data_IF_270957626542
#
_entry.id   IF_270957626542
#
_cell.length_a   1.000
_cell.length_b   1.000
_cell.length_c   1.000
_cell.angle_alpha   90.00
_cell.angle_beta   90.00
_cell.angle_gamma   90.00
#
_symmetry.space_group_name_H-M   'P 1'
#
loop_
_entity.id
_entity.type
_entity.pdbx_description
1 polymer ?
#
# COMPACT_ATOMS: atom_id res chain seq x y z
N UNK A 1 -71.04 63.47 22.64
CA UNK A 1 -70.46 61.79 22.34
C UNK A 1 -69.33 62.20 21.74
N UNK A 2 -68.14 61.64 22.26
CA UNK A 2 -67.19 61.55 21.69
C UNK A 2 -66.68 59.84 21.64
N UNK A 3 -66.46 59.63 20.62
CA UNK A 3 -66.12 58.53 19.87
C UNK A 3 -64.28 58.35 19.43
N UNK A 4 -63.61 57.74 20.62
CA UNK A 4 -62.93 57.36 21.25
C UNK A 4 -62.35 55.95 20.41
N UNK A 5 -60.96 56.14 18.84
CA UNK A 5 -60.70 55.05 18.44
C UNK A 5 -59.83 53.93 19.07
N UNK A 6 -59.87 53.00 19.36
CA UNK A 6 -59.32 51.87 19.66
C UNK A 6 -57.98 51.35 19.10
N UNK A 7 -57.02 51.87 20.15
CA UNK A 7 -55.78 51.38 18.88
C UNK A 7 -55.55 49.76 19.03
N UNK A 8 -55.95 48.97 18.43
CA UNK A 8 -55.21 47.71 18.33
C UNK A 8 -53.60 47.31 18.15
N UNK A 9 -52.62 46.72 19.29
CA UNK A 9 -51.01 46.76 19.09
C UNK A 9 -50.77 45.65 17.96
N UNK A 10 -50.70 46.16 17.20
CA UNK A 10 -50.03 44.84 16.01
C UNK A 10 -49.00 43.87 16.72
N UNK A 11 -49.14 43.34 17.18
CA UNK A 11 -47.88 42.25 17.65
C UNK A 11 -47.25 42.06 16.01
N UNK A 12 -45.81 41.97 16.22
CA UNK A 12 -44.64 41.71 15.46
C UNK A 12 -44.23 40.53 15.52
N UNK A 13 -45.08 39.49 14.85
CA UNK A 13 -44.21 38.05 14.87
C UNK A 13 -42.94 37.86 14.19
N UNK A 14 -42.03 38.25 14.45
CA UNK A 14 -40.73 38.16 14.62
C UNK A 14 -40.37 36.77 14.01
N UNK A 15 -40.46 36.29 12.71
CA UNK A 15 -40.44 34.65 12.21
C UNK A 15 -39.02 34.75 11.78
N UNK A 16 -38.73 34.05 12.77
CA UNK A 16 -37.13 33.81 13.35
C UNK A 16 -36.84 32.61 12.18
N UNK A 17 -36.12 33.54 10.98
CA UNK A 17 -35.77 32.59 9.90
C UNK A 17 -34.53 31.75 10.53
N UNK A 18 -34.70 30.75 11.04
CA UNK A 18 -33.17 29.19 11.47
C UNK A 18 -32.89 29.02 10.10
N UNK A 19 -31.56 29.63 9.28
CA UNK A 19 -31.10 28.90 8.15
C UNK A 19 -30.19 27.77 9.15
N UNK A 20 -30.62 26.67 8.85
CA UNK A 20 -29.58 25.59 9.00
C UNK A 20 -28.55 25.59 8.72
N UNK A 21 -27.41 25.89 8.76
CA UNK A 21 -26.49 25.96 7.59
C UNK A 21 -26.01 24.68 8.11
N UNK A 22 -26.52 23.16 7.53
CA UNK A 22 -26.23 21.93 7.52
C UNK A 22 -24.52 22.00 6.75
N UNK A 23 -23.31 22.22 7.43
CA UNK A 23 -21.74 21.79 7.27
C UNK A 23 -22.22 20.54 6.82
N UNK A 24 -21.82 19.88 6.03
CA UNK A 24 -21.80 19.00 5.39
C UNK A 24 -19.92 18.29 5.42
N UNK A 25 -19.48 17.60 6.90
CA UNK A 25 -18.23 17.44 6.84
C UNK A 25 -18.41 15.81 5.74
N UNK A 26 -17.75 16.86 4.85
CA UNK A 26 -17.14 15.66 3.59
C UNK A 26 -15.74 14.83 4.71
N UNK A 27 -15.95 13.67 4.55
CA UNK A 27 -15.18 12.75 5.41
C UNK A 27 -14.77 12.10 4.10
N UNK A 28 -13.42 13.22 4.06
CA UNK A 28 -12.53 12.50 2.95
C UNK A 28 -12.55 11.10 3.84
N UNK A 29 -12.48 10.56 3.49
CA UNK A 29 -11.76 8.90 3.10
C UNK A 29 -11.19 9.03 2.62
N UNK A 30 -10.07 9.24 3.42
CA UNK A 30 -8.55 9.00 2.75
C UNK A 30 -8.71 7.22 3.00
N UNK A 31 -8.67 7.09 1.03
CA UNK A 31 -8.50 5.59 1.11
C UNK A 31 -7.62 5.22 1.36
N UNK A 32 -7.12 4.82 2.13
CA UNK A 32 -5.70 3.77 1.77
C UNK A 32 -5.72 3.10 0.56
N UNK A 33 -4.38 3.55 0.14
CA UNK A 33 -4.51 3.23 -1.22
C UNK A 33 -4.41 1.91 -1.79
N UNK A 34 -4.56 0.93 -2.69
CA UNK A 34 -4.95 -0.40 -2.76
C UNK A 34 -4.36 -0.85 -2.00
N UNK A 35 -4.66 -1.94 -0.86
CA UNK A 35 -4.45 -2.39 0.48
C UNK A 35 -2.91 -2.96 0.26
N UNK A 36 -2.06 -2.38 0.75
CA UNK A 36 -0.64 -2.62 0.85
C UNK A 36 -0.51 -3.49 1.97
N UNK A 37 -0.45 -4.70 1.72
CA UNK A 37 -0.26 -5.55 3.18
C UNK A 37 0.73 -5.07 4.33
N UNK A 38 0.50 -5.37 5.53
CA UNK A 38 1.26 -4.47 6.74
C UNK A 38 2.55 -5.71 6.10
N UNK A 39 3.56 -5.02 6.90
CA UNK A 39 5.10 -5.31 6.66
C UNK A 39 5.16 -6.65 8.14
N UNK A 40 5.25 -7.99 7.52
CA UNK A 40 5.61 -8.37 8.45
C UNK A 40 6.21 -8.27 9.56
N UNK A 41 5.68 -9.16 11.07
CA UNK A 41 6.73 -9.12 12.27
C UNK A 41 8.09 -9.45 12.30
N UNK A 42 9.00 -8.86 12.43
CA UNK A 42 10.40 -9.18 12.74
C UNK A 42 11.08 -8.89 11.29
N UNK A 43 10.45 -8.02 10.50
CA UNK A 43 10.98 -7.26 9.35
C UNK A 43 11.76 -6.09 9.65
N UNK A 44 12.98 -5.87 9.65
CA UNK A 44 13.98 -4.57 10.43
C UNK A 44 13.39 -3.32 8.88
N UNK A 45 11.85 -3.63 8.78
CA UNK A 45 11.53 -2.34 7.72
C UNK A 45 10.57 -1.35 8.21
N UNK A 46 10.43 -0.44 7.61
CA UNK A 46 9.79 0.49 8.68
C UNK A 46 8.29 1.11 7.49
N UNK A 47 8.91 1.41 6.06
CA UNK A 47 7.81 1.03 5.26
C UNK A 47 8.28 0.28 3.67
N UNK A 48 7.33 0.10 2.85
CA UNK A 48 7.69 -0.35 1.62
C UNK A 48 8.39 0.76 0.97
N UNK A 49 8.54 1.86 0.99
CA UNK A 49 9.29 2.75 0.41
C UNK A 49 11.18 2.28 0.85
N UNK A 50 11.26 1.53 1.65
CA UNK A 50 12.72 0.87 2.13
C UNK A 50 12.78 -0.40 1.36
N UNK A 51 11.94 -0.95 1.04
CA UNK A 51 11.85 -2.35 0.12
C UNK A 51 13.06 -1.99 -1.21
N UNK A 52 14.01 -2.75 -1.31
CA UNK A 52 15.03 -2.78 -2.31
C UNK A 52 16.73 -2.06 -1.41
N UNK A 53 16.23 -1.18 -0.51
CA UNK A 53 17.69 -1.02 -0.31
C UNK A 53 18.94 -2.01 0.24
N UNK A 54 19.97 -1.48 -0.49
CA UNK A 54 21.05 -2.23 -0.35
C UNK A 54 20.91 -3.54 -1.27
N UNK A 55 19.80 -3.88 -1.84
CA UNK A 55 19.37 -4.93 -2.65
C UNK A 55 18.80 -5.97 -1.93
N UNK A 56 18.10 -5.34 -0.67
CA UNK A 56 17.34 -6.89 0.47
C UNK A 56 15.91 -6.24 -0.44
N UNK A 57 14.77 -7.38 -0.54
CA UNK A 57 14.03 -6.94 -1.06
C UNK A 57 13.08 -8.25 0.15
N UNK A 58 11.95 -7.37 0.74
CA UNK A 58 11.12 -8.43 1.15
C UNK A 58 10.09 -8.58 -0.32
N UNK A 59 9.68 -10.01 -0.28
CA UNK A 59 8.87 -10.18 -1.33
C UNK A 59 7.42 -11.22 -0.72
N UNK A 60 6.41 -10.98 -1.52
CA UNK A 60 5.31 -12.13 -1.58
C UNK A 60 5.05 -12.85 -2.59
N UNK A 61 5.16 -14.72 -1.92
CA UNK A 61 4.72 -15.90 -3.06
C UNK A 61 3.61 -15.40 -3.27
N UNK A 62 3.37 -15.51 -4.63
CA UNK A 62 1.60 -15.59 -5.48
C UNK A 62 1.59 -17.04 -5.77
N UNK A 63 2.36 -17.59 -6.74
CA UNK A 63 2.31 -18.79 -6.73
C UNK A 63 3.55 -19.42 -6.76
N UNK A 64 3.43 -20.99 -6.62
CA UNK A 64 4.94 -21.99 -5.88
C UNK A 64 4.66 -22.25 -4.87
N UNK A 65 5.77 -22.79 -4.05
CA UNK A 65 5.82 -23.19 -2.53
C UNK A 65 6.46 -22.58 -1.86
N UNK A 66 6.12 -22.10 -0.61
CA UNK A 66 6.16 -21.65 0.35
C UNK A 66 8.28 -22.02 0.65
N UNK A 67 8.98 -20.86 0.82
CA UNK A 67 10.31 -21.34 1.02
C UNK A 67 10.16 -21.41 2.86
N UNK A 68 10.94 -22.20 2.97
CA UNK A 68 11.60 -22.53 4.97
C UNK A 68 11.79 -21.30 5.27
N UNK A 69 12.11 -21.49 6.84
CA UNK A 69 12.21 -20.20 7.36
C UNK A 69 13.89 -20.86 7.48
N UNK A 70 14.71 -19.64 7.43
CA UNK A 70 16.29 -19.32 8.07
C UNK A 70 17.01 -20.37 6.89
N UNK A 71 16.55 -21.10 6.26
CA UNK A 71 17.16 -22.15 4.37
C UNK A 71 17.27 -21.01 3.72
N UNK A 72 18.47 -20.47 3.54
CA UNK A 72 18.86 -19.83 2.11
C UNK A 72 18.36 -20.51 0.88
N UNK A 73 17.92 -20.10 -0.14
CA UNK A 73 17.86 -21.12 -2.01
C UNK A 73 18.39 -19.87 -2.37
N UNK A 74 18.85 -20.26 -3.30
CA UNK A 74 19.63 -19.19 -4.54
C UNK A 74 18.29 -19.31 -5.56
N UNK A 75 18.18 -18.44 -6.31
CA UNK A 75 17.31 -17.66 -7.20
C UNK A 75 17.99 -17.19 -8.21
N UNK A 76 17.12 -17.40 -9.96
CA UNK A 76 17.70 -16.14 -11.38
C UNK A 76 16.15 -15.68 -11.10
N UNK A 77 16.25 -14.55 -11.26
CA UNK A 77 15.21 -13.67 -11.86
C UNK A 77 15.05 -13.80 -12.87
N UNK A 78 13.90 -13.95 -13.78
CA UNK A 78 13.38 -14.27 -14.97
C UNK A 78 13.21 -13.16 -15.92
N UNK A 79 12.26 -12.40 -15.13
CA UNK A 79 11.22 -11.38 -15.22
C UNK A 79 10.87 -10.41 -14.74
N UNK A 80 10.70 -9.21 -14.90
CA UNK A 80 10.16 -7.93 -14.58
C UNK A 80 8.68 -7.68 -14.62
N UNK A 81 7.60 -7.97 -14.46
CA UNK A 81 6.41 -6.95 -15.25
C UNK A 81 5.65 -6.66 -14.45
N UNK A 82 4.25 -5.90 -15.08
CA UNK A 82 3.27 -5.24 -14.22
C UNK A 82 3.85 -4.20 -12.94
N UNK A 83 5.03 -3.57 -13.53
CA UNK A 83 5.48 -2.29 -12.25
C UNK A 83 4.48 -1.19 -12.11
N UNK A 84 3.30 -1.01 -12.58
CA UNK A 84 2.80 0.17 -12.59
C UNK A 84 2.86 0.65 -10.79
N UNK A 85 2.96 2.16 -10.81
CA UNK A 85 3.06 2.51 -9.98
C UNK A 85 1.96 3.18 -9.28
N UNK A 86 1.80 2.70 -7.91
CA UNK A 86 0.29 3.03 -7.42
C UNK A 86 -0.16 4.64 -6.87
N UNK A 87 -0.87 5.25 -5.97
CA UNK A 87 -1.09 6.67 -5.61
C UNK A 87 0.00 7.09 -4.53
N UNK A 88 0.88 5.66 -4.10
CA UNK A 88 1.57 6.07 -3.24
C UNK A 88 3.12 5.89 -3.58
N UNK A 89 3.30 6.02 -4.81
CA UNK A 89 4.70 5.74 -5.57
C UNK A 89 5.11 4.93 -5.65
N UNK A 90 4.10 3.97 -5.20
CA UNK A 90 4.68 2.33 -5.01
C UNK A 90 4.38 1.08 -6.21
N UNK A 91 5.75 0.74 -7.03
CA UNK A 91 5.08 -0.57 -7.98
C UNK A 91 5.18 -1.67 -7.07
N UNK A 92 4.14 -2.22 -7.73
CA UNK A 92 4.08 -4.22 -7.27
C UNK A 92 4.42 -4.92 -8.35
N UNK A 93 5.72 -4.85 -8.82
CA UNK A 93 6.15 -5.70 -9.76
C UNK A 93 6.15 -7.00 -9.58
N UNK A 94 5.70 -7.88 -10.03
CA UNK A 94 5.90 -8.95 -10.55
C UNK A 94 6.65 -9.81 -11.07
N UNK A 95 7.72 -10.81 -10.35
CA UNK A 95 9.06 -11.27 -10.44
C UNK A 95 8.84 -12.64 -10.55
N UNK A 96 9.07 -13.48 -11.62
CA UNK A 96 9.43 -15.09 -11.98
C UNK A 96 10.71 -15.03 -11.25
N UNK A 97 10.91 -15.84 -10.34
CA UNK A 97 12.22 -16.23 -9.73
C UNK A 97 12.23 -18.12 -9.90
N UNK A 98 13.33 -18.37 -10.61
CA UNK A 98 13.83 -20.01 -11.08
C UNK A 98 14.93 -20.10 -9.95
N UNK A 99 14.41 -21.11 -9.03
CA UNK A 99 15.35 -21.76 -7.48
C UNK A 99 16.22 -22.43 -8.42
N UNK A 100 17.39 -23.01 -7.54
CA UNK A 100 18.59 -23.33 -7.83
C UNK A 100 18.08 -25.42 -8.63
N UNK A 101 17.35 -25.97 -7.54
CA UNK A 101 16.32 -26.82 -8.25
C UNK A 101 15.33 -27.16 -9.31
N UNK A 102 15.34 -26.05 -10.16
CA UNK A 102 14.77 -25.75 -11.33
C UNK A 102 13.31 -25.28 -11.23
N UNK A 103 12.70 -25.42 -9.68
CA UNK A 103 11.08 -24.98 -9.34
C UNK A 103 11.10 -23.61 -9.68
N UNK A 104 10.27 -23.08 -10.11
CA UNK A 104 9.45 -21.36 -10.18
C UNK A 104 8.42 -21.07 -9.04
N UNK A 105 8.67 -19.85 -8.75
CA UNK A 105 7.96 -18.81 -7.71
C UNK A 105 7.93 -17.96 -8.61
N UNK A 106 6.47 -17.33 -8.49
CA UNK A 106 5.97 -15.98 -8.81
C UNK A 106 5.92 -15.35 -7.30
N UNK A 107 6.67 -13.47 -7.26
CA UNK A 107 6.36 -13.01 -6.25
C UNK A 107 5.64 -11.33 -6.29
N UNK A 108 5.12 -10.90 -5.19
CA UNK A 108 4.96 -9.43 -5.63
C UNK A 108 6.52 -8.70 -5.29
N UNK A 109 6.66 -8.00 -5.61
CA UNK A 109 8.11 -6.96 -4.98
C UNK A 109 7.41 -5.33 -4.76
N UNK A 110 7.09 -4.99 -4.04
CA UNK A 110 6.60 -4.00 -3.85
C UNK A 110 7.59 -2.93 -3.05
N UNK A 111 7.89 -1.80 -4.21
CA UNK A 111 8.81 -1.16 -4.07
C UNK A 111 8.99 0.31 -4.38
N UNK A 112 9.59 1.67 -3.99
CA UNK A 112 9.61 2.69 -4.87
C UNK A 112 10.74 2.57 -5.81
N UNK A 113 10.46 2.24 -6.98
CA UNK A 113 11.03 2.39 -7.97
C UNK A 113 12.61 3.99 -8.31
N UNK A 114 12.03 4.68 -7.98
CA UNK A 114 12.76 5.90 -7.64
C UNK A 114 13.81 6.05 -6.68
N UNK A 115 13.37 4.94 -6.18
CA UNK A 115 14.45 5.39 -4.68
C UNK A 115 15.52 3.70 -5.05
N UNK A 116 15.02 2.43 -5.09
CA UNK A 116 15.69 1.15 -5.31
C UNK A 116 15.60 0.89 -6.80
N UNK A 117 16.12 -0.30 -6.91
CA UNK A 117 16.03 -0.65 -8.65
C UNK A 117 15.20 -2.00 -8.45
N UNK A 118 14.58 -2.16 -9.34
CA UNK A 118 13.93 -3.30 -9.81
C UNK A 118 14.51 -4.85 -9.38
N UNK A 119 14.07 -6.00 -9.31
CA UNK A 119 15.03 -6.97 -9.45
C UNK A 119 14.81 -7.05 -11.00
N UNK A 120 15.66 -7.50 -11.76
CA UNK A 120 15.74 -7.50 -13.54
C UNK A 120 15.98 -8.96 -13.71
N UNK A 121 15.73 -9.71 -14.87
CA UNK A 121 16.13 -10.72 -15.51
C UNK A 121 17.63 -11.12 -15.52
N UNK A 122 18.34 -12.12 -15.13
CA UNK A 122 19.40 -12.57 -14.83
C UNK A 122 19.98 -12.59 -13.52
N UNK A 123 19.35 -11.38 -12.73
CA UNK A 123 19.64 -10.97 -10.68
C UNK A 123 19.79 -12.88 -10.78
N UNK A 124 20.89 -12.55 -9.29
CA UNK A 124 21.02 -13.37 -9.01
C UNK A 124 20.62 -13.04 -7.28
N UNK A 125 20.01 -14.15 -6.98
CA UNK A 125 19.42 -13.59 -5.19
C UNK A 125 19.26 -14.62 -4.47
N UNK A 126 19.81 -14.39 -3.43
CA UNK A 126 19.17 -15.59 -2.63
C UNK A 126 17.78 -15.33 -1.43
N UNK A 127 17.27 -16.12 -1.54
CA UNK A 127 16.14 -16.11 -0.65
C UNK A 127 16.13 -17.37 0.49
N UNK A 128 15.02 -16.66 1.68
CA UNK A 128 14.90 -17.29 2.54
C UNK A 128 13.40 -16.96 3.10
N UNK A 129 13.01 -18.06 3.72
CA UNK A 129 11.40 -17.87 4.03
C UNK A 129 11.26 -17.25 5.31
N UNK A 130 10.08 -16.06 5.82
CA UNK A 130 10.04 -15.52 6.96
C UNK A 130 8.76 -16.34 7.23
N UNK A 131 7.50 -15.91 7.50
CA UNK A 131 5.98 -16.90 7.30
C UNK A 131 5.15 -16.72 6.21
N UNK A 132 5.09 -18.27 6.66
CA UNK A 132 3.08 -17.88 5.26
C UNK A 132 4.14 -17.74 3.71
N UNK A 133 3.75 -16.82 3.21
CA UNK A 133 4.46 -16.25 1.74
C UNK A 133 5.34 -15.06 1.82
N UNK A 134 5.65 -14.89 3.01
CA UNK A 134 6.38 -14.23 3.19
C UNK A 134 7.95 -14.26 3.32
N UNK A 135 9.01 -13.57 2.00
CA UNK A 135 10.40 -14.23 1.82
C UNK A 135 11.50 -12.74 1.66
N UNK A 136 12.33 -13.14 1.93
CA UNK A 136 13.75 -11.99 2.22
C UNK A 136 14.20 -12.13 1.34
N UNK A 137 14.67 -11.87 0.13
CA UNK A 137 15.64 -11.76 -0.91
C UNK A 137 16.45 -10.88 -0.57
N UNK A 138 17.66 -11.18 -0.79
CA UNK A 138 19.17 -10.64 -1.00
C UNK A 138 19.93 -10.38 -2.23
N UNK A 139 19.97 -9.63 -3.07
CA UNK A 139 20.77 -10.04 -4.42
C UNK A 139 22.40 -9.87 -3.90
N UNK A 140 23.03 -10.92 -4.56
CA UNK A 140 24.71 -11.12 -4.69
C UNK A 140 25.03 -9.84 -5.46
N UNK A 141 26.06 -9.31 -4.51
CA UNK A 141 26.63 -8.06 -5.41
C UNK A 141 28.04 -9.26 -6.23
N UNK A 142 27.22 -8.16 -7.32
CA UNK A 142 28.68 -8.17 -8.64
C UNK A 142 29.71 -7.62 -8.40
#
# INVERSE_FOLDING_TARGET
MRIQPRLYPVSRLLLGVFVLIATSVYSYNVHAGPDQPPIPRGVAMKSWQENGRDGRYLLQVLQGSALKAAVPVTGTVKNDTDCDADAEGLSHCHNTIELANGTRITVINTHNMHRNRCLGDGDLISLTGINGSWIMGSLFRK
#
